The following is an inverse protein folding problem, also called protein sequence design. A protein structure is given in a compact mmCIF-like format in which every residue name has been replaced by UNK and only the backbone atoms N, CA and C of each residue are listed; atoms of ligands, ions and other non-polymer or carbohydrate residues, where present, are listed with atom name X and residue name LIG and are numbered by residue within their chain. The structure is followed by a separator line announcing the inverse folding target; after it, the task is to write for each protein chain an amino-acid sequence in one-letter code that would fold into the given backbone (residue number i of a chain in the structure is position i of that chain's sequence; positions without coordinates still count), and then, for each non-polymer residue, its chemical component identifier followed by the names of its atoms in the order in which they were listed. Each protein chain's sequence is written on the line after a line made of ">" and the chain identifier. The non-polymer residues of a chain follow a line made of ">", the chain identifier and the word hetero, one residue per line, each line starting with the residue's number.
data_IF_868823686616
#
_entry.id   IF_868823686616
#
_cell.length_a   1.000
_cell.length_b   1.000
_cell.length_c   1.000
_cell.angle_alpha   90.00
_cell.angle_beta   90.00
_cell.angle_gamma   90.00
#
_symmetry.space_group_name_H-M   'P 1'
#
loop_
_entity.id
_entity.type
_entity.pdbx_description
1 polymer ?
#
# COMPACT_ATOMS: atom_id res chain seq x y z
N UNK A 1 -8.70 -16.63 -1.14
CA UNK A 1 -7.69 -16.73 -0.70
C UNK A 1 -6.41 -16.21 -1.64
N UNK A 2 -5.52 -15.40 -1.21
CA UNK A 2 -4.65 -14.74 -2.01
C UNK A 2 -4.09 -16.00 -3.35
N UNK A 3 -4.44 -17.10 -3.23
CA UNK A 3 -4.20 -17.93 -4.26
C UNK A 3 -5.10 -17.87 -5.58
N UNK A 4 -6.33 -17.87 -5.41
CA UNK A 4 -7.62 -17.66 -6.15
C UNK A 4 -7.92 -16.05 -6.99
N UNK A 5 -7.09 -15.05 -6.16
CA UNK A 5 -6.67 -13.76 -6.93
C UNK A 5 -5.78 -13.76 -7.50
N UNK A 6 -4.36 -14.42 -7.61
CA UNK A 6 -3.73 -14.56 -8.99
C UNK A 6 -4.38 -15.42 -9.79
N UNK A 7 -4.68 -16.51 -9.60
CA UNK A 7 -5.61 -17.47 -10.76
C UNK A 7 -6.74 -16.30 -11.35
N UNK A 8 -7.55 -15.54 -10.66
CA UNK A 8 -8.01 -14.73 -11.73
C UNK A 8 -7.47 -13.64 -12.12
N UNK A 9 -5.98 -12.98 -11.80
CA UNK A 9 -5.38 -11.99 -12.03
C UNK A 9 -4.82 -12.49 -13.77
N UNK A 10 -4.61 -13.80 -13.76
CA UNK A 10 -3.17 -14.93 -14.56
C UNK A 10 -4.54 -14.99 -15.88
N UNK A 11 -5.65 -14.94 -15.44
CA UNK A 11 -6.77 -15.45 -16.58
C UNK A 11 -7.17 -14.24 -17.58
N UNK A 12 -6.59 -12.81 -16.24
CA UNK A 12 -6.81 -11.57 -17.92
C UNK A 12 -6.24 -11.19 -18.83
N UNK A 13 -6.90 -10.55 -19.66
CA UNK A 13 -6.37 -10.81 -20.63
C UNK A 13 -5.76 -8.88 -20.40
N UNK A 14 -4.99 -8.79 -21.27
CA UNK A 14 -4.04 -7.35 -21.01
C UNK A 14 -5.39 -5.70 -21.26
N UNK A 15 -6.04 -6.05 -21.97
CA UNK A 15 -7.18 -5.00 -21.68
C UNK A 15 -7.57 -4.65 -20.24
N UNK A 16 -7.96 -5.70 -19.97
CA UNK A 16 -8.67 -5.65 -18.26
C UNK A 16 -7.37 -5.33 -17.13
N UNK A 17 -6.33 -6.04 -17.54
CA UNK A 17 -4.95 -5.52 -16.71
C UNK A 17 -4.81 -4.15 -17.17
N UNK A 18 -5.04 -3.62 -18.24
CA UNK A 18 -4.49 -2.10 -18.25
C UNK A 18 -5.65 -1.11 -17.78
N UNK A 19 -6.67 -1.57 -17.83
CA UNK A 19 -7.61 -1.17 -16.85
C UNK A 19 -7.65 -0.83 -15.44
N UNK A 20 -7.10 -1.95 -15.06
CA UNK A 20 -7.04 -1.97 -13.48
C UNK A 20 -5.86 -1.03 -13.01
N UNK A 21 -4.87 -1.61 -13.91
CA UNK A 21 -3.54 -0.52 -13.77
C UNK A 21 -3.94 1.02 -13.69
N UNK A 22 -4.50 1.54 -14.91
CA UNK A 22 -4.83 2.69 -14.88
C UNK A 22 -5.38 3.23 -13.62
N UNK A 23 -6.86 2.37 -12.66
CA UNK A 23 -7.29 2.81 -11.64
C UNK A 23 -6.69 2.89 -10.17
N UNK A 24 -6.07 1.54 -10.16
CA UNK A 24 -5.22 0.91 -9.23
C UNK A 24 -3.56 1.03 -9.05
N UNK A 25 -3.19 1.25 -10.08
CA UNK A 25 -1.64 1.53 -10.53
C UNK A 25 -0.90 0.30 -9.74
N UNK A 26 -0.03 0.33 -9.17
CA UNK A 26 1.02 -0.60 -8.76
C UNK A 26 0.45 -2.20 -7.82
N UNK A 27 -0.69 -1.55 -7.37
CA UNK A 27 -1.41 -2.39 -6.60
C UNK A 27 -1.91 -4.37 -7.32
N UNK A 28 -1.45 -4.16 -8.12
CA UNK A 28 -1.71 -5.70 -8.89
C UNK A 28 0.00 -5.87 -8.41
N UNK A 29 0.96 -5.82 -8.31
CA UNK A 29 2.42 -5.76 -7.67
C UNK A 29 2.24 -6.72 -6.32
N UNK A 30 1.40 -5.99 -5.67
CA UNK A 30 1.16 -6.90 -4.28
C UNK A 30 0.82 -8.69 -4.61
N UNK A 31 -0.18 -8.91 -5.74
CA UNK A 31 -0.37 -10.36 -6.33
C UNK A 31 1.20 -11.19 -6.26
N UNK A 32 2.49 -10.66 -6.42
CA UNK A 32 3.52 -11.17 -6.46
C UNK A 32 4.00 -11.07 -5.57
N UNK A 33 3.77 -10.39 -4.06
CA UNK A 33 4.24 -10.27 -2.80
C UNK A 33 4.50 -11.11 -2.18
N UNK A 34 6.03 -12.11 -1.80
CA UNK A 34 6.26 -13.36 -1.57
C UNK A 34 5.94 -13.35 -0.08
N UNK A 35 4.92 -13.45 0.77
CA UNK A 35 4.94 -12.92 1.79
C UNK A 35 5.58 -14.37 3.19
N UNK A 36 6.62 -14.26 3.71
CA UNK A 36 7.34 -15.22 4.85
C UNK A 36 6.23 -15.00 5.71
N UNK A 37 5.43 -16.45 6.03
CA UNK A 37 4.64 -16.66 7.13
C UNK A 37 5.24 -16.76 8.04
N UNK A 38 6.41 -16.89 8.71
CA UNK A 38 6.98 -16.86 9.94
C UNK A 38 7.38 -15.42 10.05
N UNK A 39 7.95 -14.21 9.34
CA UNK A 39 7.89 -13.47 9.51
C UNK A 39 6.93 -12.71 9.94
N UNK A 40 5.61 -12.90 9.13
CA UNK A 40 3.90 -12.05 9.43
C UNK A 40 3.84 -12.94 11.02
N UNK A 41 4.17 -14.39 11.73
CA UNK A 41 3.77 -14.67 12.66
C UNK A 41 4.60 -14.79 13.60
N UNK A 42 5.79 -13.59 13.58
CA UNK A 42 6.51 -12.75 14.19
C UNK A 42 6.52 -11.24 15.20
N UNK A 43 5.79 -10.82 13.67
CA UNK A 43 5.08 -9.45 13.68
C UNK A 43 4.03 -9.58 14.68
N UNK A 44 3.19 -9.83 14.16
CA UNK A 44 1.53 -10.01 14.92
C UNK A 44 1.63 -10.08 16.20
N UNK A 45 2.57 -10.70 17.04
CA UNK A 45 3.28 -10.94 18.47
C UNK A 45 2.83 -9.72 18.93
N UNK A 46 3.67 -8.68 18.21
CA UNK A 46 3.81 -7.45 18.87
C UNK A 46 3.13 -6.52 18.33
N UNK A 47 2.24 -6.91 17.73
CA UNK A 47 0.40 -5.71 16.73
C UNK A 47 -0.03 -5.69 18.08
N UNK A 48 -0.14 -3.95 18.41
CA UNK A 48 -1.32 -3.10 19.47
C UNK A 48 -1.93 -2.82 18.55
N UNK A 49 -3.73 -3.84 18.85
CA UNK A 49 -4.55 -3.44 18.41
C UNK A 49 -5.09 -1.69 18.84
N UNK A 50 -4.66 -1.35 20.08
CA UNK A 50 -5.73 -0.08 20.57
C UNK A 50 -4.51 1.03 19.78
N UNK A 51 -3.77 0.77 19.56
CA UNK A 51 -2.51 1.82 18.81
C UNK A 51 -2.52 1.92 17.34
N UNK A 52 -2.24 0.77 17.28
CA UNK A 52 -2.30 0.07 15.18
C UNK A 52 -1.23 0.39 15.02
N UNK A 53 -0.06 -0.31 16.32
CA UNK A 53 1.52 -0.23 15.96
C UNK A 53 2.09 -1.07 16.20
N UNK A 54 3.19 -1.64 16.47
CA UNK A 54 4.02 -3.02 16.97
C UNK A 54 4.86 -2.44 18.02
N UNK A 55 4.83 -2.86 19.11
CA UNK A 55 4.77 -2.39 20.42
C UNK A 55 5.90 -3.85 20.82
N UNK A 56 7.08 -3.16 20.81
CA UNK A 56 8.64 -3.65 21.51
C UNK A 56 9.07 -3.69 22.66
N UNK A 57 8.45 -3.88 23.93
CA UNK A 57 8.62 -3.08 25.35
C UNK A 57 8.64 -2.16 25.21
N UNK A 58 9.16 -1.33 25.26
CA UNK A 58 8.75 0.51 25.64
C UNK A 58 9.11 1.07 24.12
N UNK A 59 9.03 0.77 22.96
CA UNK A 59 9.49 1.12 22.19
C UNK A 59 8.35 0.91 20.99
N UNK A 60 7.27 1.99 20.47
CA UNK A 60 6.62 1.46 19.43
C UNK A 60 7.07 1.78 18.26
N UNK A 61 6.66 0.70 17.44
CA UNK A 61 7.08 0.74 15.90
C UNK A 61 5.87 0.77 15.12
N UNK A 62 5.73 1.94 14.24
CA UNK A 62 4.60 2.48 13.17
C UNK A 62 5.51 2.74 11.42
N UNK A 63 5.71 1.40 10.97
CA UNK A 63 6.27 1.25 9.51
C UNK A 63 5.70 2.23 8.68
N UNK A 64 6.73 2.86 8.01
CA UNK A 64 6.33 4.12 6.68
C UNK A 64 6.01 3.12 5.89
N UNK A 65 5.74 3.67 4.84
CA UNK A 65 5.67 2.69 3.42
C UNK A 65 6.62 2.66 2.98
N UNK A 66 7.43 3.06 2.68
CA UNK A 66 9.14 2.39 2.31
C UNK A 66 9.69 1.07 3.46
N UNK A 67 9.59 1.19 4.56
CA UNK A 67 9.32 0.65 5.79
C UNK A 67 9.06 -0.57 5.35
N UNK A 68 7.43 -0.66 5.29
CA UNK A 68 6.89 -1.88 5.10
C UNK A 68 7.37 -2.72 3.65
N UNK A 69 7.66 -1.52 2.17
CA UNK A 69 7.87 -2.08 1.02
C UNK A 69 8.97 -2.98 1.41
N UNK A 70 10.04 -2.52 2.00
CA UNK A 70 11.53 -3.32 2.37
C UNK A 70 11.34 -4.69 2.89
N UNK A 71 10.29 -4.96 4.23
CA UNK A 71 9.88 -5.83 5.12
C UNK A 71 9.10 -6.83 3.93
N UNK A 72 8.22 -6.48 2.96
CA UNK A 72 7.24 -7.25 2.45
C UNK A 72 8.10 -7.62 1.03
N UNK A 73 9.63 -7.14 1.12
CA UNK A 73 10.61 -7.26 0.03
C UNK A 73 9.64 -7.02 -1.32
N UNK A 74 8.98 -5.59 -1.78
CA UNK A 74 8.31 -5.66 -2.50
C UNK A 74 8.44 -3.89 -3.56
N UNK A 75 10.12 -4.71 -3.95
CA UNK A 75 10.85 -3.33 -4.68
C UNK A 75 10.05 -2.87 -6.31
N UNK A 76 8.97 -3.52 -6.47
CA UNK A 76 8.53 -3.37 -7.74
C UNK A 76 7.43 -1.74 -7.71
N UNK A 77 7.10 -1.79 -6.88
CA UNK A 77 6.01 -0.60 -5.92
C UNK A 77 6.64 0.73 -5.56
N UNK A 78 6.38 1.63 -6.60
CA UNK A 78 6.34 3.02 -6.13
C UNK A 78 5.43 3.42 -5.35
N UNK A 79 6.20 3.90 -3.97
CA UNK A 79 5.17 5.13 -3.07
C UNK A 79 4.14 5.74 -3.12
N UNK A 80 4.42 6.73 -4.01
CA UNK A 80 3.54 7.28 -4.89
C UNK A 80 2.29 7.08 -5.97
N UNK A 81 2.60 5.56 -6.24
CA UNK A 81 1.43 4.81 -6.97
C UNK A 81 0.49 3.73 -5.99
N UNK A 82 0.81 3.71 -5.39
CA UNK A 82 -0.19 2.07 -4.52
C UNK A 82 -1.06 2.79 -3.84
N UNK A 83 -1.44 3.89 -3.59
CA UNK A 83 -2.49 4.46 -2.72
C UNK A 83 -2.88 5.46 -3.74
N UNK A 84 -4.15 5.45 -4.74
CA UNK A 84 -5.07 5.92 -5.02
C UNK A 84 -4.88 7.53 -5.71
N UNK A 85 -4.27 7.09 -7.03
CA UNK A 85 -3.88 8.92 -7.46
C UNK A 85 -4.88 10.17 -6.95
N UNK A 86 -3.85 10.89 -6.23
CA UNK A 86 -4.06 11.31 -5.14
C UNK A 86 -5.23 12.52 -5.51
N UNK A 87 -6.49 12.08 -4.99
CA UNK A 87 -7.46 12.55 -5.92
C UNK A 87 -7.89 14.05 -5.84
N UNK A 88 -7.16 14.27 -7.38
CA UNK A 88 -7.22 15.35 -7.97
C UNK A 88 -8.50 16.09 -7.67
N UNK A 89 -9.32 15.85 -6.61
CA UNK A 89 -10.43 16.50 -6.68
C UNK A 89 -9.94 17.90 -6.27
N UNK A 90 -10.35 18.84 -7.63
CA UNK A 90 -9.76 20.55 -7.95
C UNK A 90 -10.55 20.87 -5.88
N UNK A 91 -11.49 20.40 -5.59
CA UNK A 91 -11.91 21.21 -4.20
C UNK A 91 -10.65 20.60 -3.14
N UNK A 92 -9.90 19.72 -3.02
CA UNK A 92 -9.15 19.74 -1.98
C UNK A 92 -8.06 20.35 -1.75
N UNK A 93 -7.49 20.13 -3.24
CA UNK A 93 -6.63 20.91 -3.33
C UNK A 93 -6.63 22.49 -3.16
N UNK A 94 -7.83 22.94 -3.37
CA UNK A 94 -8.22 24.60 -3.44
C UNK A 94 -8.61 24.50 -1.94
N UNK A 95 -8.96 23.95 -1.40
CA UNK A 95 -9.33 23.97 0.52
C UNK A 95 -7.88 23.77 0.70
N UNK A 96 -7.15 22.99 0.48
CA UNK A 96 -5.17 22.89 0.87
C UNK A 96 -4.67 24.15 0.53
N UNK A 97 -4.88 24.76 -0.18
CA UNK A 97 -4.09 26.06 -0.64
C UNK A 97 -4.87 27.40 -0.02
N UNK A 98 -6.34 27.17 0.33
CA UNK A 98 -6.67 28.67 1.25
C UNK A 98 -6.18 28.19 2.68
N UNK A 99 -5.39 27.35 2.92
CA UNK A 99 -5.47 26.93 4.04
C UNK A 99 -3.30 27.17 4.34
N UNK A 100 -3.22 26.43 3.44
CA UNK A 100 -1.15 26.87 3.38
C UNK A 100 -1.06 28.42 3.03
N UNK A 101 -2.24 29.48 2.54
CA UNK A 101 -1.44 30.46 2.11
C UNK A 101 -0.75 30.41 0.62
N UNK A 102 -0.80 29.39 -0.15
CA UNK A 102 0.13 29.29 -1.16
C UNK A 102 -0.99 29.71 -2.27
N UNK A 103 -0.16 30.82 -3.43
CA UNK A 103 -0.98 31.36 -4.31
C UNK A 103 -0.12 30.55 -5.57
N UNK A 104 -0.56 30.08 -6.70
CA UNK A 104 -0.17 29.87 -8.01
C UNK A 104 1.43 30.61 -8.42
#
# INVERSE_FOLDING_TARGET
>A
SLQELKEIWDQWNNEVRQLFYSKYKDLSYLLDVKVDRHFFRALVQFWNPAYSCFTFRKVDLVPTIEEYMALLRCSKIQVDRVYSQAVNVPPFLKKLMNITGMSE
#
